data_IF_235703711665
#
_entry.id   IF_235703711665
#
_cell.length_a   1.000
_cell.length_b   1.000
_cell.length_c   1.000
_cell.angle_alpha   90.00
_cell.angle_beta   90.00
_cell.angle_gamma   90.00
#
_symmetry.space_group_name_H-M   'P 1'
#
loop_
_entity.id
_entity.type
_entity.pdbx_description
1 polymer ?
#
# COMPACT_ATOMS: atom_id res chain seq x y z
N UNK A 1 -2.43 22.86 -3.46
CA UNK A 1 -2.24 22.24 -4.70
C UNK A 1 -3.71 21.74 -4.50
N UNK A 2 -4.46 21.94 -6.11
CA UNK A 2 -5.34 20.84 -6.42
C UNK A 2 -5.47 19.39 -6.78
N UNK A 3 -5.53 18.07 -6.60
CA UNK A 3 -5.79 17.23 -6.55
C UNK A 3 -6.42 16.76 -7.51
N UNK A 4 -6.01 16.68 -9.00
CA UNK A 4 -6.77 16.60 -9.90
C UNK A 4 -6.59 15.37 -11.01
N UNK A 5 -5.63 14.25 -10.39
CA UNK A 5 -5.04 13.20 -11.23
C UNK A 5 -6.31 12.41 -10.45
N UNK A 6 -7.43 10.99 -11.35
CA UNK A 6 -8.49 10.18 -11.43
C UNK A 6 -7.26 9.21 -9.62
N UNK A 7 -7.58 8.44 -9.03
CA UNK A 7 -7.42 7.93 -7.88
C UNK A 7 -7.94 6.30 -7.77
N UNK A 8 -7.44 5.75 -8.24
CA UNK A 8 -8.42 4.41 -7.90
C UNK A 8 -7.49 3.72 -6.67
N UNK A 9 -7.81 2.87 -5.95
CA UNK A 9 -7.17 1.84 -5.22
C UNK A 9 -7.86 0.26 -4.85
N UNK A 10 -6.82 -0.36 -4.69
CA UNK A 10 -6.84 -2.11 -4.19
C UNK A 10 -6.62 -2.48 -2.96
N UNK A 11 -7.43 -3.15 -2.28
CA UNK A 11 -7.43 -3.55 -0.88
C UNK A 11 -7.51 -5.27 -1.14
N UNK A 12 -7.43 -6.11 -0.01
CA UNK A 12 -7.53 -7.23 0.60
C UNK A 12 -8.40 -7.54 1.68
N UNK A 13 -7.98 -6.61 2.99
CA UNK A 13 -7.99 -6.59 4.02
C UNK A 13 -9.17 -6.05 4.63
N UNK A 14 -9.18 -5.37 5.34
CA UNK A 14 -10.48 -4.49 6.50
C UNK A 14 -10.65 -3.31 5.52
N UNK A 15 -9.72 -2.39 4.56
CA UNK A 15 -10.15 -1.27 3.84
C UNK A 15 -9.84 0.02 5.01
N UNK A 16 -9.21 0.07 6.17
CA UNK A 16 -9.73 1.12 7.05
C UNK A 16 -8.27 1.67 6.38
N UNK A 17 -7.41 1.66 6.04
CA UNK A 17 -6.10 2.42 5.68
C UNK A 17 -6.67 3.02 4.56
N UNK A 18 -7.36 2.53 3.50
CA UNK A 18 -7.84 3.52 2.61
C UNK A 18 -8.97 4.49 2.94
N UNK A 19 -9.49 4.12 4.42
CA UNK A 19 -10.51 5.23 4.70
C UNK A 19 -10.21 6.03 5.47
N UNK A 20 -8.90 5.78 6.20
CA UNK A 20 -8.28 7.13 7.09
C UNK A 20 -7.33 7.97 6.39
N UNK A 21 -6.78 7.02 5.22
CA UNK A 21 -5.94 8.05 4.17
C UNK A 21 -7.33 8.88 3.47
N UNK A 22 -8.36 8.94 3.47
CA UNK A 22 -9.44 9.19 2.62
C UNK A 22 -10.08 10.00 3.12
N UNK A 23 -9.68 10.09 4.89
CA UNK A 23 -10.41 11.18 5.64
C UNK A 23 -9.46 12.13 5.46
N UNK A 24 -7.90 11.96 6.01
CA UNK A 24 -7.08 13.10 6.40
C UNK A 24 -6.40 13.30 5.17
N UNK A 25 -6.86 12.92 3.61
CA UNK A 25 -6.37 13.61 2.23
C UNK A 25 -7.87 14.70 2.52
N UNK A 26 -9.05 14.53 2.72
CA UNK A 26 -10.34 14.87 2.61
C UNK A 26 -10.60 14.49 1.08
N UNK A 27 -10.28 13.63 0.44
CA UNK A 27 -10.84 12.94 -0.77
C UNK A 27 -10.58 11.31 -0.70
N UNK A 28 -11.71 10.66 -1.01
CA UNK A 28 -12.25 9.52 -1.48
C UNK A 28 -11.58 8.79 -3.01
N UNK A 29 -11.19 7.91 -3.36
CA UNK A 29 -10.66 6.63 -4.57
C UNK A 29 -11.80 7.32 -5.58
N UNK A 30 -11.54 7.42 -6.77
CA UNK A 30 -12.66 7.57 -7.93
C UNK A 30 -13.06 6.07 -7.84
N UNK A 31 -12.70 4.57 -7.94
CA UNK A 31 -13.08 3.24 -7.51
C UNK A 31 -12.13 2.83 -6.95
N UNK A 32 -12.73 1.40 -5.99
CA UNK A 32 -11.85 0.93 -5.50
C UNK A 32 -12.13 -0.45 -5.56
N UNK A 33 -11.88 -1.44 -5.95
CA UNK A 33 -11.31 -2.93 -6.06
C UNK A 33 -10.62 -3.50 -4.73
N UNK A 34 -11.68 -4.80 -4.79
CA UNK A 34 -11.74 -5.20 -3.23
C UNK A 34 -11.82 -7.19 -3.73
N UNK A 35 -11.21 -7.81 -3.57
CA UNK A 35 -11.54 -9.17 -2.91
C UNK A 35 -11.97 -9.65 -1.75
N UNK A 36 -12.14 -8.61 -1.06
CA UNK A 36 -12.93 -9.26 0.52
C UNK A 36 -14.36 -8.81 -0.05
N UNK A 37 -15.52 -10.02 0.00
CA UNK A 37 -16.19 -10.03 -0.10
C UNK A 37 -17.25 -9.46 1.22
N UNK A 38 -16.78 -9.24 2.19
CA UNK A 38 -17.34 -8.79 3.40
C UNK A 38 -17.19 -7.74 3.96
N UNK A 39 -16.34 -6.52 3.02
CA UNK A 39 -16.20 -5.14 3.24
C UNK A 39 -17.42 -4.43 3.53
N UNK A 40 -17.95 -3.52 4.63
CA UNK A 40 -19.23 -3.10 4.64
C UNK A 40 -18.66 -1.93 5.40
N UNK A 41 -17.58 -1.20 4.87
CA UNK A 41 -17.04 0.17 5.74
C UNK A 41 -17.77 1.28 4.90
N UNK A 42 -16.87 2.11 5.48
CA UNK A 42 -17.62 3.83 5.06
C UNK A 42 -17.16 4.40 3.10
N UNK A 43 -16.37 3.62 2.30
CA UNK A 43 -16.16 3.54 1.45
C UNK A 43 -17.27 2.72 0.24
N UNK A 44 -18.00 1.99 0.89
CA UNK A 44 -18.73 1.30 0.28
C UNK A 44 -19.26 1.28 -1.30
N UNK A 45 -19.97 2.63 -1.19
CA UNK A 45 -20.29 3.14 -2.58
C UNK A 45 -19.86 3.55 -3.58
N UNK A 46 -18.31 3.29 -3.20
CA UNK A 46 -16.99 3.19 -4.20
C UNK A 46 -16.71 1.78 -5.12
N UNK A 47 -17.00 0.74 -3.89
CA UNK A 47 -15.94 -0.32 -3.91
C UNK A 47 -16.97 -1.65 -5.18
N UNK A 48 -15.72 -2.04 -6.07
CA UNK A 48 -16.19 -3.50 -6.74
C UNK A 48 -15.24 -4.27 -6.23
N UNK A 49 -16.61 -5.35 -6.02
CA UNK A 49 -16.18 -6.46 -5.32
C UNK A 49 -15.86 -7.83 -6.20
N UNK A 50 -14.83 -8.86 -6.37
CA UNK A 50 -14.84 -9.89 -7.26
C UNK A 50 -13.88 -10.64 -6.71
N UNK A 51 -13.49 -11.73 -7.49
CA UNK A 51 -12.19 -12.94 -7.42
C UNK A 51 -10.96 -11.81 -8.20
N UNK A 52 -9.79 -12.06 -7.77
CA UNK A 52 -8.69 -11.40 -8.30
C UNK A 52 -8.36 -11.33 -9.90
N UNK A 53 -8.65 -12.03 -10.96
CA UNK A 53 -8.62 -12.38 -12.04
C UNK A 53 -9.83 -11.20 -12.35
N UNK A 54 -11.03 -11.31 -12.02
CA UNK A 54 -12.34 -10.68 -12.58
C UNK A 54 -11.78 -8.92 -12.05
N UNK A 55 -11.26 -8.98 -10.92
CA UNK A 55 -11.17 -7.16 -10.74
C UNK A 55 -10.07 -7.03 -11.84
N UNK A 56 -8.84 -7.83 -11.81
CA UNK A 56 -7.86 -6.83 -13.03
C UNK A 56 -8.40 -6.25 -14.69
N UNK A 57 -9.43 -8.08 -15.00
CA UNK A 57 -10.18 -7.88 -16.15
C UNK A 57 -11.22 -6.69 -16.10
N UNK A 58 -12.12 -6.22 -15.22
CA UNK A 58 -13.01 -5.03 -14.92
C UNK A 58 -12.43 -3.46 -15.14
N UNK A 59 -10.79 -3.59 -13.96
CA UNK A 59 -9.99 -2.38 -14.16
C UNK A 59 -9.57 -1.94 -15.49
N UNK A 60 -9.22 -3.25 -16.57
CA UNK A 60 -8.76 -2.93 -17.30
C UNK A 60 -9.98 -1.95 -18.60
N UNK A 61 -11.02 -2.06 -18.08
CA UNK A 61 -12.22 -1.02 -18.79
C UNK A 61 -12.43 0.27 -18.22
N UNK A 62 -12.28 -0.16 -16.84
CA UNK A 62 -12.36 1.61 -15.99
C UNK A 62 -10.74 2.41 -15.81
N UNK A 63 -9.95 1.80 -15.88
CA UNK A 63 -8.59 2.59 -15.24
C UNK A 63 -8.61 3.35 -16.38
N UNK A 64 -8.43 4.90 -16.05
CA UNK A 64 -8.19 6.26 -17.17
C UNK A 64 -7.07 6.21 -17.42
N UNK A 65 -6.35 6.79 -18.52
CA UNK A 65 -5.09 6.91 -18.69
C UNK A 65 -4.44 8.19 -17.99
N UNK A 66 -3.30 8.17 -17.56
CA UNK A 66 -2.44 9.21 -16.97
C UNK A 66 -3.15 9.53 -15.21
N UNK A 67 -3.68 8.29 -14.44
CA UNK A 67 -4.25 8.35 -13.06
C UNK A 67 -3.71 7.40 -12.36
N UNK A 68 -3.53 7.12 -11.02
CA UNK A 68 -2.52 6.38 -10.01
C UNK A 68 -3.80 5.71 -9.19
N UNK A 69 -2.89 4.09 -8.95
CA UNK A 69 -3.62 3.36 -8.63
C UNK A 69 -2.95 2.78 -7.19
N UNK A 70 -3.08 2.68 -6.36
CA UNK A 70 -2.56 2.48 -5.14
C UNK A 70 -3.32 1.03 -4.54
N UNK A 71 -2.32 0.34 -3.78
CA UNK A 71 -2.60 -1.02 -3.15
C UNK A 71 -2.81 -1.01 -1.56
N UNK A 72 -3.51 -0.91 -1.16
CA UNK A 72 -3.49 -1.34 0.33
C UNK A 72 -3.64 -2.26 0.84
N UNK A 73 -2.51 -3.16 1.37
CA UNK A 73 -2.35 -4.22 2.16
C UNK A 73 -3.29 -5.33 0.88
N UNK A 74 -3.12 -4.83 -0.63
CA UNK A 74 -3.46 -6.41 -1.58
C UNK A 74 -2.63 -7.18 -1.71
N UNK A 75 -3.12 -8.72 -1.32
CA UNK A 75 -2.63 -10.05 -0.62
C UNK A 75 -2.51 -10.97 -2.29
N UNK A 76 -2.35 -10.07 -3.28
CA UNK A 76 -2.33 -10.71 -4.77
C UNK A 76 -1.18 -10.29 -5.28
N UNK A 77 -0.33 -10.76 -6.20
CA UNK A 77 0.58 -10.16 -7.29
C UNK A 77 -0.05 -10.03 -8.58
N UNK A 78 0.16 -8.78 -8.65
CA UNK A 78 -0.12 -8.09 -10.27
C UNK A 78 0.64 -8.97 -10.89
N UNK A 79 -0.24 -9.57 -12.18
CA UNK A 79 0.23 -10.62 -12.91
C UNK A 79 1.09 -9.45 -13.97
N UNK A 80 2.29 -9.81 -15.04
CA UNK A 80 3.11 -9.32 -15.67
C UNK A 80 2.65 -8.13 -16.55
N UNK A 81 1.41 -8.88 -17.75
CA UNK A 81 0.63 -8.44 -18.61
C UNK A 81 -0.10 -7.40 -17.48
N UNK A 82 -0.77 -7.18 -16.67
CA UNK A 82 -1.28 -5.86 -15.71
C UNK A 82 0.26 -4.94 -15.84
N UNK A 83 0.83 -5.11 -14.92
CA UNK A 83 1.56 -4.38 -14.35
C UNK A 83 2.37 -3.54 -15.98
N UNK A 84 2.19 -4.14 -17.07
CA UNK A 84 2.99 -3.70 -18.78
C UNK A 84 1.54 -2.94 -18.74
N UNK A 85 0.51 -3.30 -18.85
CA UNK A 85 -0.66 -2.65 -19.37
C UNK A 85 -1.18 -1.29 -18.57
N UNK A 86 -0.72 -1.30 -17.61
CA UNK A 86 -0.74 -0.09 -16.42
C UNK A 86 0.47 1.06 -16.73
N UNK A 87 2.03 0.02 -17.17
CA UNK A 87 2.99 1.74 -17.61
C UNK A 87 2.19 2.21 -19.44
N UNK A 88 1.80 0.92 -20.46
CA UNK A 88 1.46 1.64 -21.33
C UNK A 88 0.09 2.58 -21.51
N UNK A 89 -0.61 2.48 -20.40
CA UNK A 89 -1.61 3.17 -20.21
C UNK A 89 -0.90 4.86 -19.32
N UNK A 90 0.11 4.88 -19.26
CA UNK A 90 0.66 5.58 -17.82
C UNK A 90 -0.12 5.94 -16.55
N UNK A 91 -0.48 4.58 -16.32
CA UNK A 91 -1.48 4.98 -14.70
C UNK A 91 -0.05 4.32 -13.89
N UNK A 92 0.26 5.02 -13.05
CA UNK A 92 1.18 5.09 -12.11
C UNK A 92 0.83 4.21 -10.48
N UNK A 93 1.32 3.11 -11.08
CA UNK A 93 0.44 2.19 -9.87
C UNK A 93 2.03 1.70 -8.45
N UNK A 94 1.56 1.83 -6.94
CA UNK A 94 1.94 2.33 -5.93
C UNK A 94 1.42 1.26 -5.03
N UNK A 95 2.93 0.37 -4.26
CA UNK A 95 2.51 0.02 -3.18
C UNK A 95 2.96 0.16 -2.15
N UNK A 96 2.91 -0.06 -0.57
CA UNK A 96 3.14 0.02 0.21
C UNK A 96 3.54 -1.00 1.14
N UNK A 97 4.90 -1.54 1.61
CA UNK A 97 5.39 -2.66 1.94
C UNK A 97 5.60 -2.19 3.72
N UNK A 98 5.31 -3.20 4.70
CA UNK A 98 5.53 -2.73 5.71
C UNK A 98 6.50 -2.98 6.37
N UNK A 99 7.40 -2.76 5.81
CA UNK A 99 9.09 -3.05 6.25
C UNK A 99 9.92 -2.29 5.76
N UNK A 100 11.13 -1.52 6.28
CA UNK A 100 12.20 -0.97 5.69
C UNK A 100 12.87 -1.52 4.53
N UNK A 101 12.35 -1.95 3.43
CA UNK A 101 13.40 -3.24 2.58
C UNK A 101 14.74 -2.14 1.86
N UNK A 102 14.66 -0.98 1.98
CA UNK A 102 15.61 -0.25 1.26
C UNK A 102 16.80 -0.51 2.32
N UNK A 103 16.88 -0.81 4.02
CA UNK A 103 17.65 -1.61 4.87
C UNK A 103 17.68 -2.68 5.30
N UNK A 104 16.76 -3.63 4.76
CA UNK A 104 16.57 -5.02 4.76
C UNK A 104 16.07 -5.71 3.81
N UNK A 105 16.75 -5.95 2.97
CA UNK A 105 16.38 -6.36 1.29
C UNK A 105 15.44 -7.87 1.96
N UNK A 106 16.09 -8.81 2.87
CA UNK A 106 15.20 -9.72 3.36
C UNK A 106 13.99 -9.68 3.88
N UNK A 107 13.15 -8.71 4.44
CA UNK A 107 12.02 -8.23 4.58
C UNK A 107 11.05 -7.71 3.27
N UNK A 108 11.59 -8.32 2.07
CA UNK A 108 10.62 -8.18 0.99
C UNK A 108 10.05 -9.16 0.52
N UNK A 109 8.98 -9.52 0.17
CA UNK A 109 7.85 -10.39 0.12
C UNK A 109 6.72 -10.78 1.25
N UNK A 110 6.94 -11.63 1.35
CA UNK A 110 5.70 -12.35 2.41
C UNK A 110 5.99 -11.87 3.68
N UNK A 111 4.55 -11.73 4.64
CA UNK A 111 5.09 -12.07 6.06
C UNK A 111 6.07 -11.27 6.71
N UNK A 112 6.34 -9.88 6.02
CA UNK A 112 6.96 -8.94 6.34
C UNK A 112 7.31 -8.42 8.19
N UNK A 113 6.15 -8.00 8.40
CA UNK A 113 5.95 -7.72 10.17
C UNK A 113 6.26 -8.86 10.97
N UNK A 114 6.21 -10.16 10.73
CA UNK A 114 6.50 -10.97 11.44
C UNK A 114 8.08 -11.45 11.68
N UNK A 115 8.55 -11.74 10.65
CA UNK A 115 9.93 -11.89 10.00
C UNK A 115 10.59 -10.09 10.70
N UNK A 116 10.17 -8.92 10.87
CA UNK A 116 10.97 -7.57 10.93
C UNK A 116 10.74 -8.02 12.73
N UNK A 117 9.35 -8.39 13.11
CA UNK A 117 9.21 -8.55 14.70
C UNK A 117 10.46 -9.74 15.06
N UNK A 118 10.45 -11.14 15.06
CA UNK A 118 11.36 -11.70 15.17
C UNK A 118 13.36 -11.09 14.95
N UNK A 119 13.48 -10.48 14.27
CA UNK A 119 14.43 -9.99 13.64
C UNK A 119 15.13 -9.21 14.69
N UNK A 120 13.93 -8.43 15.30
CA UNK A 120 14.63 -7.41 16.08
C UNK A 120 14.70 -7.53 17.77
N UNK A 121 14.21 -9.01 18.16
CA UNK A 121 14.53 -9.60 19.05
C UNK A 121 15.97 -10.46 19.36
N UNK A 122 16.15 -10.97 17.91
CA UNK A 122 17.56 -11.54 17.67
C UNK A 122 18.73 -10.52 17.59
N UNK A 123 18.05 -9.28 17.63
CA UNK A 123 19.08 -7.96 17.24
C UNK A 123 19.80 -7.92 16.41
N UNK A 124 18.94 -8.25 15.14
CA UNK A 124 19.51 -7.61 13.73
C UNK A 124 18.86 -6.96 12.74
N UNK A 125 18.01 -6.17 13.50
CA UNK A 125 17.06 -5.23 12.74
C UNK A 125 16.67 -4.10 14.25
N UNK A 126 17.44 -3.20 13.63
CA UNK A 126 17.44 -1.98 14.38
C UNK A 126 16.18 -0.72 14.47
N UNK A 127 15.58 -0.87 13.18
CA UNK A 127 14.53 0.03 12.56
C UNK A 127 13.28 -0.17 12.38
N UNK A 128 12.22 -0.27 12.13
CA UNK A 128 10.93 -0.80 11.66
C UNK A 128 10.70 1.02 11.01
N UNK A 129 9.40 0.35 10.02
CA UNK A 129 9.06 1.82 8.81
C UNK A 129 8.63 0.78 8.16
N UNK A 130 7.69 2.10 7.22
CA UNK A 130 7.55 1.58 6.01
C UNK A 130 7.77 2.34 4.71
N UNK A 131 7.74 1.67 3.36
CA UNK A 131 7.81 2.28 1.95
C UNK A 131 7.01 2.24 0.92
N UNK A 132 6.99 3.50 0.45
CA UNK A 132 6.09 3.39 -1.04
C UNK A 132 6.82 2.99 -2.20
N UNK A 133 6.79 2.30 -2.54
CA UNK A 133 7.49 1.87 -4.27
C UNK A 133 6.64 1.72 -5.28
N UNK A 134 7.50 1.85 -6.54
CA UNK A 134 6.28 1.88 -7.51
C UNK A 134 6.06 -0.15 -7.66
N UNK A 135 5.03 -0.20 -8.63
CA UNK A 135 4.95 -1.16 -8.85
C UNK A 135 5.12 -2.06 -9.86
N UNK A 136 6.29 -2.83 -10.12
CA UNK A 136 7.13 -3.57 -11.30
C UNK A 136 6.99 -5.02 -11.52
N UNK A 137 7.01 -5.94 -12.22
CA UNK A 137 6.90 -7.10 -12.14
C UNK A 137 7.33 -8.33 -11.31
N UNK A 138 8.49 -7.48 -10.69
CA UNK A 138 9.46 -7.94 -9.49
C UNK A 138 8.92 -7.55 -8.24
N UNK A 139 8.61 -8.50 -7.60
CA UNK A 139 7.97 -8.08 -5.99
C UNK A 139 8.68 -7.55 -5.21
N UNK A 140 8.21 -6.41 -4.74
CA UNK A 140 9.21 -5.40 -4.12
C UNK A 140 10.36 -4.63 -4.39
N UNK A 141 10.15 -4.71 -5.67
CA UNK A 141 11.42 -3.87 -6.34
C UNK A 141 11.31 -2.93 -7.18
N UNK A 142 10.63 -2.20 -7.15
CA UNK A 142 10.52 -1.06 -7.84
C UNK A 142 10.97 0.01 -7.05
N UNK A 143 11.88 1.43 -7.84
CA UNK A 143 11.89 2.57 -7.16
C UNK A 143 10.96 3.01 -5.81
N UNK A 144 12.09 3.11 -4.26
CA UNK A 144 11.16 3.55 -3.12
C UNK A 144 11.28 5.25 -3.64
N UNK A 145 10.25 5.38 -2.93
CA UNK A 145 9.65 6.84 -3.46
C UNK A 145 9.58 7.54 -2.12
N UNK A 146 8.77 7.02 -1.15
CA UNK A 146 8.38 7.59 0.42
C UNK A 146 8.85 6.29 1.64
N UNK A 147 9.38 6.89 2.43
CA UNK A 147 9.43 6.49 3.45
C UNK A 147 9.47 6.50 4.99
N UNK A 148 9.04 5.96 5.71
CA UNK A 148 9.17 5.92 7.27
C UNK A 148 10.36 5.23 7.74
N UNK A 149 10.75 5.92 9.19
CA UNK A 149 11.92 4.88 9.65
C UNK A 149 12.18 5.20 11.12
N UNK A 150 11.89 4.62 11.92
CA UNK A 150 11.61 4.56 13.49
C UNK A 150 12.77 3.53 14.22
N UNK A 151 13.59 4.07 14.92
CA UNK A 151 14.63 3.49 15.84
C UNK A 151 13.97 2.37 17.16
N UNK A 152 14.12 1.10 17.34
CA UNK A 152 13.79 0.35 18.24
C UNK A 152 14.71 -0.26 18.42
N UNK A 153 14.11 -1.53 19.80
CA UNK A 153 14.87 -2.90 20.03
C UNK A 153 14.13 -3.07 20.82
N UNK A 154 14.47 -4.45 20.86
CA UNK A 154 13.31 -5.41 21.91
C UNK A 154 12.92 -5.07 22.90
N UNK A 155 13.07 -4.20 23.80
CA UNK A 155 12.53 -3.36 25.10
C UNK A 155 11.51 -2.67 24.61
N UNK A 156 11.57 -1.73 23.50
CA UNK A 156 10.43 -0.47 22.76
C UNK A 156 8.88 -1.73 22.81
N UNK A 157 7.93 -0.67 23.25
CA UNK A 157 6.63 -0.84 23.66
C UNK A 157 5.96 -1.06 22.25
N UNK A 158 6.37 -0.87 21.14
CA UNK A 158 6.13 -1.77 20.17
C UNK A 158 6.38 -2.79 19.67
N UNK A 159 7.28 -3.70 20.41
CA UNK A 159 8.22 -4.69 19.72
C UNK A 159 7.64 -5.52 21.04
N UNK A 160 6.35 -5.62 21.79
CA UNK A 160 5.91 -6.44 22.77
C UNK A 160 5.35 -7.77 22.10
N UNK A 161 4.55 -7.48 21.12
CA UNK A 161 4.01 -8.25 19.93
C UNK A 161 4.13 -8.28 18.47
N UNK A 162 3.70 -8.88 17.47
CA UNK A 162 3.83 -8.87 16.33
C UNK A 162 2.15 -7.56 16.28
N UNK A 163 1.10 -8.07 16.60
CA UNK A 163 -0.23 -6.95 16.59
C UNK A 163 0.40 -5.81 17.15
N UNK A 164 1.19 -5.24 18.44
CA UNK A 164 1.08 -3.99 18.67
C UNK A 164 2.59 -2.99 17.13
N UNK A 165 3.14 -3.97 17.00
CA UNK A 165 4.35 -3.57 16.03
C UNK A 165 3.43 -3.25 14.41
N UNK A 166 2.28 -4.55 14.26
CA UNK A 166 1.95 -4.29 12.90
C UNK A 166 0.63 -2.93 13.09
N UNK A 167 0.41 -2.46 14.69
CA UNK A 167 -0.64 -1.28 14.61
C UNK A 167 -0.04 -0.14 14.37
N UNK A 168 1.44 0.10 14.90
CA UNK A 168 2.43 1.08 14.50
C UNK A 168 2.52 1.37 13.15
N UNK A 169 3.20 0.44 12.58
CA UNK A 169 3.36 0.63 10.98
C UNK A 169 2.50 1.03 10.30
N UNK A 170 0.55 0.51 10.98
CA UNK A 170 -0.63 0.52 10.00
C UNK A 170 -0.40 2.13 10.14
N UNK A 171 -0.33 2.87 11.45
CA UNK A 171 -0.72 3.98 11.70
C UNK A 171 0.68 5.29 11.24
N UNK A 172 1.66 4.59 11.24
CA UNK A 172 2.66 5.63 10.21
C UNK A 172 2.48 5.18 8.63
N UNK A 173 1.84 4.11 8.32
CA UNK A 173 1.61 4.13 6.62
C UNK A 173 0.75 4.89 6.41
N UNK A 174 -0.46 4.84 7.46
CA UNK A 174 -1.98 5.78 6.78
C UNK A 174 -0.74 7.59 6.92
N UNK A 175 -0.31 8.35 7.56
CA UNK A 175 0.49 9.41 7.27
C UNK A 175 1.34 9.44 5.83
N UNK A 176 2.29 8.55 5.92
CA UNK A 176 3.02 8.22 4.97
C UNK A 176 2.10 8.36 3.17
N UNK A 177 1.09 7.88 3.51
CA UNK A 177 0.15 7.98 2.01
C UNK A 177 -0.22 8.77 2.05
N UNK A 178 -0.86 9.53 3.10
CA UNK A 178 -1.34 11.16 3.17
C UNK A 178 -0.60 11.85 2.45
N UNK A 179 0.73 11.96 2.77
CA UNK A 179 1.46 13.07 2.42
C UNK A 179 1.89 12.52 0.71
N UNK A 180 2.33 11.37 0.88
CA UNK A 180 2.92 11.06 -0.79
C UNK A 180 1.57 11.49 -2.06
N UNK A 181 0.52 11.08 -1.70
CA UNK A 181 -0.89 11.40 -2.47
C UNK A 181 -1.16 12.27 -2.60
N UNK A 182 -0.71 13.36 -1.64
CA UNK A 182 -0.82 14.87 -1.99
C UNK A 182 -0.24 15.56 -2.91
N UNK A 183 1.13 14.68 -3.41
CA UNK A 183 2.17 15.04 -4.19
C UNK A 183 1.68 13.92 -5.61
N UNK A 184 1.66 12.83 -5.60
CA UNK A 184 1.24 11.81 -6.60
C UNK A 184 -0.25 12.21 -7.42
N UNK A 185 -1.24 12.61 -6.64
CA UNK A 185 -2.36 13.12 -7.20
C UNK A 185 -2.37 14.90 -7.61
N UNK A 186 -1.36 15.17 -7.57
CA UNK A 186 -1.39 17.17 -8.02
C UNK A 186 -1.13 16.60 -9.47
N UNK A 187 -1.40 17.74 -9.94
CA UNK A 187 -0.76 17.80 -11.71
C UNK A 187 0.66 19.16 -11.20
N UNK A 188 1.82 18.19 -11.56
CA UNK A 188 3.23 18.77 -11.62
C UNK A 188 3.69 20.09 -12.20
#
# INVERSE_FOLDING_TARGET
>A
MALNKTWYAMFSHTGKEIEAVSERLGRKPDAIYTNNLEYDGALLSKVWFGRHDGILENSVGVLKPNSVLTLHGYNRILPKWYVEWLKEKNIKCYNLHPAPIQLYRDLKGKDPQERLFEGIHEGRYLYIGNVIHEVIPEVDSGEILAWDLMPVNSGSAVCRSVDSLSKSLHSAATVLWTEFLKEALSDG
#
